data_IF_127779819961
#
_entry.id   IF_127779819961
#
_cell.length_a   1.000
_cell.length_b   1.000
_cell.length_c   1.000
_cell.angle_alpha   90.00
_cell.angle_beta   90.00
_cell.angle_gamma   90.00
#
_symmetry.space_group_name_H-M   'P 1'
#
loop_
_entity.id
_entity.type
_entity.pdbx_description
1 polymer ?
#
# COMPACT_ATOMS: atom_id res chain seq x y z
N UNK A 1 30.01 -15.56 -31.09
CA UNK A 1 28.27 -15.85 -31.95
C UNK A 1 27.86 -17.41 -31.15
N UNK A 2 27.01 -17.56 -31.02
CA UNK A 2 26.20 -18.68 -30.42
C UNK A 2 24.64 -19.37 -30.95
N UNK A 3 24.38 -20.24 -31.13
CA UNK A 3 23.23 -21.03 -31.48
C UNK A 3 21.99 -20.70 -30.49
N UNK A 4 21.46 -20.59 -31.26
CA UNK A 4 19.88 -20.88 -29.51
C UNK A 4 19.29 -22.26 -29.22
N UNK A 5 19.11 -22.54 -28.76
CA UNK A 5 18.50 -24.09 -28.67
C UNK A 5 17.35 -24.12 -29.04
N UNK A 6 16.38 -23.05 -29.01
CA UNK A 6 15.04 -22.82 -29.66
C UNK A 6 14.79 -22.39 -30.47
N UNK A 7 15.07 -21.45 -30.97
CA UNK A 7 14.95 -20.86 -32.65
C UNK A 7 16.01 -21.31 -33.51
N UNK A 8 16.91 -22.11 -32.86
CA UNK A 8 18.38 -22.91 -33.73
C UNK A 8 19.12 -21.51 -34.75
N UNK A 9 18.49 -20.27 -35.07
CA UNK A 9 19.97 -18.84 -35.41
C UNK A 9 20.64 -18.79 -34.50
N UNK A 10 21.74 -18.66 -34.94
CA UNK A 10 22.75 -17.83 -34.85
C UNK A 10 23.16 -16.60 -34.44
N UNK A 11 23.13 -16.32 -32.95
CA UNK A 11 23.15 -14.54 -32.60
C UNK A 11 24.43 -14.36 -31.79
N UNK A 12 24.54 -13.06 -31.50
CA UNK A 12 25.80 -12.97 -30.89
C UNK A 12 25.11 -12.92 -29.11
N UNK A 13 26.11 -12.99 -28.59
CA UNK A 13 26.26 -13.32 -27.12
C UNK A 13 25.50 -12.49 -26.64
N UNK A 14 25.12 -11.21 -26.80
CA UNK A 14 24.59 -10.15 -25.63
C UNK A 14 23.17 -10.18 -26.78
N UNK A 15 22.87 -10.96 -27.15
CA UNK A 15 21.11 -11.37 -27.41
C UNK A 15 20.97 -12.60 -26.40
N UNK A 16 21.69 -13.44 -25.63
CA UNK A 16 21.53 -14.16 -24.51
C UNK A 16 21.16 -13.43 -23.02
N UNK A 17 20.30 -14.30 -22.25
CA UNK A 17 20.43 -13.69 -20.93
C UNK A 17 21.13 -14.44 -19.97
N UNK A 18 22.21 -13.63 -18.73
CA UNK A 18 22.61 -14.79 -18.14
C UNK A 18 22.09 -15.71 -17.44
N UNK A 19 22.54 -16.70 -17.15
CA UNK A 19 22.20 -17.97 -16.29
C UNK A 19 22.89 -17.66 -14.61
N UNK A 20 24.20 -17.85 -15.00
CA UNK A 20 25.10 -16.89 -13.96
C UNK A 20 25.86 -15.95 -14.32
N UNK A 21 25.60 -14.91 -13.44
CA UNK A 21 26.43 -13.88 -13.88
C UNK A 21 27.74 -13.56 -13.46
N UNK A 22 28.55 -14.61 -12.00
CA UNK A 22 29.28 -14.54 -11.42
C UNK A 22 30.39 -15.50 -12.09
N UNK A 23 29.78 -16.50 -12.63
CA UNK A 23 30.39 -17.31 -14.08
C UNK A 23 30.46 -17.03 -15.13
N UNK A 24 30.07 -16.15 -15.67
CA UNK A 24 30.02 -15.34 -17.34
C UNK A 24 28.97 -16.71 -17.65
N UNK A 25 27.68 -17.44 -17.16
CA UNK A 25 27.50 -18.54 -17.91
C UNK A 25 26.09 -17.60 -18.50
N UNK A 26 25.81 -17.81 -20.04
CA UNK A 26 24.96 -17.60 -20.54
C UNK A 26 24.14 -18.93 -20.70
N UNK A 27 22.36 -18.29 -20.90
CA UNK A 27 21.57 -18.97 -21.06
C UNK A 27 21.47 -19.69 -22.55
N UNK A 28 20.72 -21.14 -22.88
CA UNK A 28 21.33 -21.64 -24.08
C UNK A 28 20.08 -21.18 -25.05
N UNK A 29 19.00 -20.50 -24.46
CA UNK A 29 18.05 -19.84 -25.29
C UNK A 29 18.07 -18.44 -25.24
N UNK A 30 18.35 -17.61 -26.48
CA UNK A 30 18.16 -16.44 -27.17
C UNK A 30 17.12 -15.50 -25.93
N UNK A 31 17.06 -14.11 -25.45
CA UNK A 31 16.11 -13.61 -25.04
C UNK A 31 15.52 -13.52 -25.19
N UNK A 32 14.81 -13.62 -26.96
CA UNK A 32 13.31 -13.72 -27.65
C UNK A 32 12.95 -14.76 -26.84
N UNK A 33 13.36 -16.06 -27.31
CA UNK A 33 13.03 -17.21 -26.65
C UNK A 33 12.55 -17.41 -25.05
N UNK A 34 13.62 -16.98 -24.58
CA UNK A 34 13.50 -17.12 -23.38
C UNK A 34 12.05 -16.25 -22.68
N UNK A 35 12.14 -14.87 -23.24
CA UNK A 35 10.10 -14.12 -22.84
C UNK A 35 9.47 -14.78 -23.37
N UNK A 36 9.21 -15.59 -24.71
CA UNK A 36 8.30 -16.01 -24.91
C UNK A 36 7.76 -17.00 -23.91
N UNK A 37 9.08 -18.10 -23.71
CA UNK A 37 8.53 -19.38 -22.92
C UNK A 37 8.49 -18.86 -21.14
N UNK A 38 8.69 -17.90 -20.72
CA UNK A 38 8.22 -17.45 -19.63
C UNK A 38 6.85 -16.56 -19.65
N UNK A 39 6.80 -16.31 -21.05
CA UNK A 39 5.18 -15.48 -20.85
C UNK A 39 4.45 -16.85 -21.23
N UNK A 40 4.28 -17.89 -22.17
CA UNK A 40 3.80 -19.44 -22.19
C UNK A 40 3.35 -20.01 -20.76
N UNK A 41 4.87 -20.18 -19.93
CA UNK A 41 4.13 -20.40 -18.72
C UNK A 41 3.53 -19.71 -17.75
N UNK A 42 3.77 -18.76 -17.45
CA UNK A 42 2.55 -17.33 -17.11
C UNK A 42 1.35 -17.83 -17.57
N UNK A 43 1.27 -17.67 -18.63
CA UNK A 43 -0.37 -18.12 -19.28
C UNK A 43 -1.10 -19.36 -18.75
N UNK A 44 -0.47 -20.02 -18.75
CA UNK A 44 -0.46 -21.39 -18.93
C UNK A 44 -0.95 -22.00 -17.03
N UNK A 45 0.06 -20.94 -16.21
CA UNK A 45 -0.17 -21.35 -14.69
C UNK A 45 -0.80 -20.11 -14.29
N UNK A 46 -1.41 -18.82 -14.90
CA UNK A 46 -1.96 -17.78 -14.41
C UNK A 46 -2.77 -18.27 -13.63
N UNK A 47 -3.78 -18.92 -13.22
CA UNK A 47 -4.66 -19.55 -12.21
C UNK A 47 -4.06 -20.05 -11.17
N UNK A 48 -2.99 -20.92 -11.18
CA UNK A 48 -2.15 -21.05 -10.40
C UNK A 48 -1.43 -20.08 -9.69
N UNK A 49 -1.05 -18.94 -10.37
CA UNK A 49 -0.37 -17.93 -9.48
C UNK A 49 -1.93 -16.66 -9.03
N UNK A 50 -2.66 -16.76 -9.37
CA UNK A 50 -4.37 -16.05 -8.91
C UNK A 50 -4.49 -16.28 -7.82
N UNK A 51 -4.54 -17.52 -7.24
CA UNK A 51 -5.21 -18.93 -6.61
C UNK A 51 -4.11 -18.52 -5.69
N UNK A 52 -2.76 -18.53 -5.77
CA UNK A 52 -1.56 -18.89 -4.69
C UNK A 52 -1.51 -17.58 -4.13
N UNK A 53 -1.81 -16.15 -5.22
CA UNK A 53 -1.67 -14.98 -4.75
C UNK A 53 -2.93 -14.93 -3.56
N UNK A 54 -4.18 -15.17 -3.82
CA UNK A 54 -5.42 -14.94 -3.45
C UNK A 54 -5.60 -15.78 -1.92
N UNK A 55 -4.70 -16.66 -1.65
CA UNK A 55 -4.56 -17.56 -0.45
C UNK A 55 -3.20 -16.56 0.45
N UNK A 56 -2.35 -16.33 -0.26
CA UNK A 56 -1.34 -15.43 0.85
C UNK A 56 -2.32 -13.95 0.72
N UNK A 57 -2.59 -13.50 0.24
CA UNK A 57 -3.58 -11.99 0.40
C UNK A 57 -4.73 -12.42 1.48
N UNK A 58 -5.27 -13.43 1.66
CA UNK A 58 -6.20 -13.67 2.55
C UNK A 58 -5.31 -13.63 3.86
N UNK A 59 -4.32 -14.56 4.23
CA UNK A 59 -3.48 -14.63 5.57
C UNK A 59 -3.05 -13.21 5.65
N UNK A 60 -2.47 -12.83 4.80
CA UNK A 60 -1.93 -10.89 5.08
C UNK A 60 -3.03 -10.16 5.67
N UNK A 61 -4.48 -10.40 5.02
CA UNK A 61 -5.49 -9.43 5.65
C UNK A 61 -5.52 -9.87 7.02
N UNK A 62 -5.80 -11.63 7.69
CA UNK A 62 -5.91 -11.38 8.87
C UNK A 62 -4.94 -11.29 9.81
N UNK A 63 -3.65 -11.37 9.54
CA UNK A 63 -2.71 -10.56 10.26
C UNK A 63 -2.52 -8.99 10.56
N UNK A 64 -2.84 -8.40 9.51
CA UNK A 64 -2.76 -7.19 9.37
C UNK A 64 -3.99 -6.61 10.30
N UNK A 65 -5.52 -6.89 10.06
CA UNK A 65 -6.13 -6.84 11.08
C UNK A 65 -6.00 -6.99 12.54
N UNK A 66 -5.82 -8.15 12.56
CA UNK A 66 -5.27 -8.18 14.18
C UNK A 66 -3.95 -7.22 14.89
N UNK A 67 -3.13 -6.75 13.84
CA UNK A 67 -2.07 -5.72 14.29
C UNK A 67 -2.87 -4.50 14.96
N UNK A 68 -3.64 -4.03 13.87
CA UNK A 68 -4.48 -2.69 13.59
C UNK A 68 -5.39 -2.77 14.79
N UNK A 69 -5.77 -4.02 15.25
CA UNK A 69 -6.85 -3.79 16.32
C UNK A 69 -5.64 -3.97 17.25
N UNK A 70 -5.18 -4.17 17.55
CA UNK A 70 -4.35 -4.32 18.71
C UNK A 70 -3.19 -3.22 19.31
N UNK A 71 -3.05 -2.01 18.04
CA UNK A 71 -2.65 -0.87 17.89
C UNK A 71 -3.36 0.02 18.10
N UNK A 72 -4.51 0.02 17.72
CA UNK A 72 -6.23 0.94 17.95
C UNK A 72 -6.48 0.70 19.66
N UNK A 73 -6.19 -0.34 19.56
CA UNK A 73 -6.78 -0.49 21.06
C UNK A 73 -5.55 -0.15 22.64
N UNK A 74 -4.28 0.14 22.38
CA UNK A 74 -3.61 0.69 23.13
C UNK A 74 -3.37 2.22 22.70
N UNK A 75 -3.99 2.77 21.74
CA UNK A 75 -3.72 4.01 21.11
C UNK A 75 -4.64 5.11 20.95
N UNK A 76 -4.68 5.93 22.47
CA UNK A 76 -6.41 6.52 21.89
C UNK A 76 -5.84 7.31 21.17
N UNK A 77 -7.36 8.20 20.93
CA UNK A 77 -7.19 9.65 20.05
C UNK A 77 -6.65 11.29 20.62
N UNK A 78 -5.18 11.42 19.74
CA UNK A 78 -4.19 12.30 20.44
C UNK A 78 -4.96 13.78 20.65
N UNK A 79 -6.34 14.21 20.47
CA UNK A 79 -7.02 14.90 20.54
C UNK A 79 -7.92 14.95 21.58
N UNK A 80 -8.72 13.75 21.60
CA UNK A 80 -9.62 13.71 22.85
C UNK A 80 -9.36 12.50 23.98
N UNK A 81 -8.67 12.37 23.84
CA UNK A 81 -8.53 10.44 24.64
C UNK A 81 -9.47 9.24 23.90
N UNK A 82 -10.58 9.77 23.47
CA UNK A 82 -11.45 8.82 22.57
C UNK A 82 -10.53 7.26 22.65
N UNK A 83 -10.91 5.87 22.87
CA UNK A 83 -10.38 4.91 23.35
C UNK A 83 -10.90 3.76 22.38
N UNK A 84 -12.32 4.04 22.23
CA UNK A 84 -13.12 3.25 21.55
C UNK A 84 -12.41 2.76 19.75
N UNK A 85 -11.85 1.81 19.46
CA UNK A 85 -10.62 1.44 18.54
C UNK A 85 -11.58 1.50 17.05
N UNK A 86 -12.86 1.54 17.25
CA UNK A 86 -14.09 1.37 16.43
C UNK A 86 -14.44 3.12 15.29
N UNK A 87 -14.37 3.65 16.57
CA UNK A 87 -14.21 5.19 15.92
C UNK A 87 -12.75 6.25 15.92
N UNK A 88 -11.90 4.94 15.69
CA UNK A 88 -10.56 5.54 15.46
C UNK A 88 -9.93 5.75 14.22
N UNK A 89 -8.84 6.64 13.57
CA UNK A 89 -8.65 6.38 12.62
C UNK A 89 -6.84 7.02 12.51
N UNK A 90 -6.18 6.40 11.27
CA UNK A 90 -4.69 6.86 11.07
C UNK A 90 -4.96 7.84 10.57
N UNK A 91 -4.26 9.35 11.42
CA UNK A 91 -4.48 10.87 10.54
C UNK A 91 -2.87 10.62 10.20
N UNK A 92 -2.80 11.10 8.83
CA UNK A 92 -1.08 11.06 8.20
C UNK A 92 -0.78 12.54 8.77
N UNK A 93 -0.38 12.98 9.63
CA UNK A 93 0.62 14.04 9.83
C UNK A 93 2.18 14.45 9.13
N UNK A 94 2.97 13.24 8.43
CA UNK A 94 4.22 13.71 7.89
C UNK A 94 4.11 12.68 6.56
N UNK A 95 5.12 13.97 5.66
CA UNK A 95 5.10 13.11 4.46
C UNK A 95 4.34 13.08 3.59
N UNK A 96 4.68 12.84 2.08
CA UNK A 96 3.71 12.41 0.92
C UNK A 96 2.93 11.11 0.72
N UNK A 97 1.68 11.62 1.23
CA UNK A 97 0.36 10.60 1.21
C UNK A 97 0.79 9.55 -0.42
N UNK A 98 1.40 8.78 -0.34
CA UNK A 98 1.22 7.53 -1.11
C UNK A 98 -0.14 7.30 -1.70
N UNK A 99 -0.51 6.45 -0.77
CA UNK A 99 -1.87 5.72 -0.54
C UNK A 99 -2.69 5.96 0.72
N UNK A 100 -3.83 5.55 1.08
CA UNK A 100 -4.51 5.46 2.41
C UNK A 100 -4.27 4.38 2.88
N UNK A 101 -3.91 4.43 4.45
CA UNK A 101 -3.33 3.55 5.65
C UNK A 101 -4.70 2.33 4.85
N UNK A 102 -6.18 2.37 4.79
CA UNK A 102 -6.70 1.56 5.02
C UNK A 102 -6.32 0.53 3.57
N UNK A 103 -6.08 0.94 2.35
CA UNK A 103 -5.40 0.71 1.53
C UNK A 103 -4.09 -0.30 1.47
N UNK A 104 -3.57 0.05 1.97
CA UNK A 104 -2.24 -0.50 2.36
C UNK A 104 -2.58 -1.49 3.34
N UNK A 105 -3.06 -1.07 4.32
CA UNK A 105 -3.36 -2.45 5.27
C UNK A 105 -3.99 -3.74 4.49
N UNK A 106 -4.71 -3.30 3.47
CA UNK A 106 -5.66 -4.31 2.60
C UNK A 106 -4.45 -4.93 1.62
N UNK A 107 -3.42 -4.42 0.72
CA UNK A 107 -2.86 -4.90 -0.22
C UNK A 107 -1.49 -5.42 0.29
N UNK A 108 -0.41 -4.73 1.55
CA UNK A 108 1.25 -5.06 1.73
C UNK A 108 0.81 -5.73 2.40
N UNK A 109 2.38 -6.44 2.85
CA UNK A 109 2.43 -6.80 4.55
C UNK A 109 2.86 -6.00 5.62
N UNK A 110 3.00 -6.36 6.64
CA UNK A 110 2.75 -6.00 7.78
C UNK A 110 4.41 -5.19 7.77
N UNK A 111 5.40 -5.66 7.32
CA UNK A 111 6.29 -4.69 7.29
C UNK A 111 5.90 -3.17 6.87
N UNK A 112 5.32 -3.34 5.66
CA UNK A 112 5.16 -1.87 5.09
C UNK A 112 4.11 -1.29 5.68
N UNK A 113 3.07 -1.69 6.37
CA UNK A 113 2.08 -1.56 6.98
C UNK A 113 2.73 -0.68 8.21
N UNK A 114 2.89 -1.29 9.18
CA UNK A 114 4.21 -1.12 10.10
C UNK A 114 5.04 0.37 10.14
N UNK A 115 5.83 0.79 8.54
CA UNK A 115 6.56 1.73 8.18
C UNK A 115 5.63 3.16 8.05
N UNK A 116 4.62 2.81 7.17
CA UNK A 116 3.57 3.98 6.99
C UNK A 116 2.55 3.73 8.13
N UNK A 117 2.38 3.76 9.43
CA UNK A 117 1.96 3.97 10.75
C UNK A 117 2.68 4.97 11.49
N UNK A 118 4.19 4.57 11.29
CA UNK A 118 4.95 5.63 11.76
C UNK A 118 4.75 7.28 11.68
N UNK A 119 4.02 7.29 10.55
CA UNK A 119 3.85 8.54 9.61
C UNK A 119 2.33 9.22 10.16
N UNK A 120 1.59 8.42 11.20
CA UNK A 120 0.27 8.29 11.25
C UNK A 120 0.37 8.90 12.77
N UNK A 121 -0.91 9.64 13.07
CA UNK A 121 -1.26 9.83 14.60
C UNK A 121 -2.74 9.02 14.99
N UNK A 122 -3.18 8.68 15.70
CA UNK A 122 -4.42 7.84 15.93
C UNK A 122 -4.95 9.31 16.43
N UNK A 123 -6.60 9.50 15.62
CA UNK A 123 -7.33 10.40 15.84
C UNK A 123 -8.73 9.82 15.89
N UNK A 124 -9.39 9.94 16.41
CA UNK A 124 -10.71 9.60 16.38
C UNK A 124 -12.08 10.03 15.38
N UNK A 125 -12.87 9.71 14.66
CA UNK A 125 -13.47 10.50 12.81
C UNK A 125 -14.09 12.17 13.73
N UNK A 126 -14.35 12.17 14.59
CA UNK A 126 -14.59 13.31 15.00
C UNK A 126 -14.00 14.17 15.09
N UNK A 127 -12.77 14.04 15.84
CA UNK A 127 -11.83 15.00 15.74
C UNK A 127 -10.76 15.04 14.62
N UNK A 128 -10.70 14.08 13.65
CA UNK A 128 -10.26 14.10 12.65
C UNK A 128 -10.87 15.17 11.32
N UNK A 129 -12.17 14.95 11.49
CA UNK A 129 -12.94 15.60 10.62
C UNK A 129 -12.88 17.22 10.75
N UNK A 130 -12.83 17.46 12.37
CA UNK A 130 -12.59 19.32 12.71
C UNK A 130 -11.42 19.21 12.36
N UNK A 131 -10.33 19.00 12.47
CA UNK A 131 -9.05 19.19 11.42
C UNK A 131 -8.84 18.91 10.40
N UNK A 132 -9.62 18.19 9.54
CA UNK A 132 -9.31 18.54 8.43
C UNK A 132 -10.62 19.77 7.67
N UNK A 133 -11.94 20.17 8.46
CA UNK A 133 -12.41 21.32 8.33
C UNK A 133 -11.39 22.34 8.54
N UNK A 134 -10.94 22.28 9.20
CA UNK A 134 -9.83 23.89 9.97
C UNK A 134 -8.57 24.15 8.64
N UNK A 135 -8.20 23.14 8.54
CA UNK A 135 -6.97 22.95 7.22
C UNK A 135 -7.67 23.56 6.12
N UNK A 136 -8.75 22.84 5.66
CA UNK A 136 -9.19 23.23 4.19
C UNK A 136 -10.20 24.24 4.40
N UNK A 137 -10.44 25.01 5.51
CA UNK A 137 -11.22 26.43 5.61
C UNK A 137 -13.08 26.01 5.49
N UNK A 138 -13.64 24.84 5.52
CA UNK A 138 -14.67 24.31 5.23
C UNK A 138 -15.76 25.89 5.66
N UNK A 139 -16.11 26.09 4.61
CA UNK A 139 -17.48 26.83 4.79
C UNK A 139 -18.50 26.93 5.43
N UNK A 140 -18.77 25.89 6.57
CA UNK A 140 -19.60 25.79 7.62
C UNK A 140 -18.65 26.47 8.68
N UNK A 141 -17.40 26.36 9.00
CA UNK A 141 -16.52 27.28 10.05
C UNK A 141 -17.14 29.00 10.06
N UNK A 142 -16.78 29.17 8.58
CA UNK A 142 -17.32 30.40 8.55
C UNK A 142 -19.04 30.80 8.99
N UNK A 143 -19.31 29.57 8.98
CA UNK A 143 -21.56 30.22 9.33
C UNK A 143 -21.60 29.60 10.19
N UNK A 144 -21.24 28.85 11.19
CA UNK A 144 -20.58 29.21 12.73
C UNK A 144 -20.34 30.16 13.48
N UNK A 145 -19.13 30.67 13.18
CA UNK A 145 -18.35 31.95 13.58
C UNK A 145 -19.48 32.97 13.44
N UNK A 146 -20.00 32.78 12.23
CA UNK A 146 -21.24 34.37 11.89
C UNK A 146 -22.46 34.06 12.87
N UNK A 147 -22.76 33.10 13.06
CA UNK A 147 -23.90 32.89 14.23
C UNK A 147 -23.14 33.44 15.89
N UNK A 148 -22.13 32.77 15.83
CA UNK A 148 -21.89 32.82 17.06
C UNK A 148 -21.48 34.36 17.86
N UNK A 149 -21.13 35.49 16.59
CA UNK A 149 -21.87 36.81 16.78
C UNK A 149 -22.42 37.48 16.61
N UNK A 150 -23.58 36.56 16.06
CA UNK A 150 -24.69 37.48 16.08
C UNK A 150 -25.31 37.13 17.15
N UNK A 151 -25.05 35.78 17.83
CA UNK A 151 -26.20 35.67 18.96
C UNK A 151 -25.47 36.37 20.57
N UNK A 152 -23.96 36.90 20.05
CA UNK A 152 -23.09 38.00 21.46
C UNK A 152 -23.23 38.84 21.12
N UNK A 153 -24.26 39.57 20.37
CA UNK A 153 -24.93 41.20 20.13
C UNK A 153 -26.42 40.97 20.76
N UNK A 154 -27.05 39.60 20.48
CA UNK A 154 -28.22 40.12 21.05
C UNK A 154 -28.55 39.53 23.32
N UNK A 155 -27.33 39.89 23.95
CA UNK A 155 -27.33 39.61 25.21
C UNK A 155 -26.32 40.83 26.09
#
# INVERSE_FOLDING_TARGET
MRTCCKCKKKKYESEFNFKHKATNLLQKACKVCTRKEVRDHYLKNHEYYLLKARQRNAAIRVENKHFIWGYLSTHPCVDCGESDPVVLEFDHVEGVKRESIAVIIRTNTINVVRKEIQKCVIRCANCHRRRTAKQYKWHKLAFVAQLDRAHRFER
#
